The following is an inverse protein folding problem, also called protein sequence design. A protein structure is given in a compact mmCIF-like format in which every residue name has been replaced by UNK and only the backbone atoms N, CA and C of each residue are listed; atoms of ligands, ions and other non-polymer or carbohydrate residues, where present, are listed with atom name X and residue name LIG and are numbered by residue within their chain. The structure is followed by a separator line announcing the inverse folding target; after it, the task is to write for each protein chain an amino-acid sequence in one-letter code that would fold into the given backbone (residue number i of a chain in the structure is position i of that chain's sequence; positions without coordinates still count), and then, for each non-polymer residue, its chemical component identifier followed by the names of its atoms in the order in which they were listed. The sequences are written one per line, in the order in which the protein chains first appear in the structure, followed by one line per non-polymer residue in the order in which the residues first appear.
data_IF_490745328907
#
_entry.id   IF_490745328907
#
_cell.length_a   1.000
_cell.length_b   1.000
_cell.length_c   1.000
_cell.angle_alpha   90.00
_cell.angle_beta   90.00
_cell.angle_gamma   90.00
#
_symmetry.space_group_name_H-M   'P 1'
#
loop_
_entity.id
_entity.type
_entity.pdbx_description
1 polymer ?
#
# COMPACT_ATOMS: atom_id res chain seq x y z
N UNK A 1 -5.78 -7.44 -19.38
CA UNK A 1 -4.70 -7.98 -20.86
C UNK A 1 -5.01 -8.52 -21.86
N UNK A 2 -4.95 -7.81 -22.76
CA UNK A 2 -4.74 -7.70 -24.56
C UNK A 2 -3.58 -8.50 -24.53
N UNK A 3 -3.51 -10.04 -25.01
CA UNK A 3 -2.40 -10.86 -25.69
C UNK A 3 -2.43 -10.97 -27.24
N UNK A 4 -1.34 -10.64 -27.96
CA UNK A 4 -1.09 -11.48 -28.86
C UNK A 4 -0.13 -12.45 -29.32
N UNK A 5 -1.04 -13.32 -29.43
CA UNK A 5 -0.27 -14.85 -29.88
C UNK A 5 -0.27 -15.34 -31.35
N UNK A 6 1.00 -15.81 -31.91
CA UNK A 6 1.32 -17.39 -32.68
C UNK A 6 1.65 -18.52 -32.42
N UNK A 7 0.12 -19.31 -32.95
CA UNK A 7 0.48 -20.49 -31.96
C UNK A 7 0.32 -20.09 -30.92
N UNK A 8 1.24 -21.41 -30.33
CA UNK A 8 1.69 -21.33 -28.56
C UNK A 8 2.71 -20.44 -27.79
N UNK A 9 3.49 -19.29 -28.78
CA UNK A 9 4.27 -18.25 -28.14
C UNK A 9 3.16 -17.03 -28.07
N UNK A 10 3.75 -16.34 -26.99
CA UNK A 10 2.91 -15.14 -26.55
C UNK A 10 3.95 -14.00 -27.03
N UNK A 11 3.54 -13.34 -28.40
CA UNK A 11 4.31 -12.60 -29.21
C UNK A 11 3.96 -11.34 -28.62
N UNK A 12 3.11 -10.34 -27.51
CA UNK A 12 3.01 -9.35 -26.75
C UNK A 12 2.21 -9.23 -25.80
N UNK A 13 1.83 -8.66 -24.84
CA UNK A 13 0.81 -8.34 -23.65
C UNK A 13 0.53 -7.00 -23.39
N UNK A 14 -0.55 -6.45 -23.38
CA UNK A 14 -1.24 -5.09 -23.29
C UNK A 14 -1.85 -5.20 -22.01
N UNK A 15 -1.53 -4.87 -20.98
CA UNK A 15 -2.18 -4.87 -19.70
C UNK A 15 -3.02 -3.96 -19.48
N UNK A 16 -3.98 -3.85 -19.57
CA UNK A 16 -5.61 -2.91 -19.35
C UNK A 16 -5.56 -2.88 -17.99
N UNK A 17 -4.62 -2.05 -17.09
CA UNK A 17 -5.15 -1.58 -15.75
C UNK A 17 -6.18 -0.29 -15.54
N UNK A 18 -6.84 -0.06 -13.80
CA UNK A 18 -7.25 0.67 -13.55
C UNK A 18 -8.65 0.71 -13.54
N UNK A 19 -9.34 -0.88 -13.26
CA UNK A 19 -10.23 -1.41 -13.29
C UNK A 19 -10.99 -1.09 -11.55
N UNK A 20 -9.45 -1.42 -10.38
CA UNK A 20 -10.22 -1.05 -9.17
C UNK A 20 -9.18 0.62 -9.37
N UNK A 21 -9.50 1.36 -9.94
CA UNK A 21 -8.57 2.83 -9.50
C UNK A 21 -10.15 3.41 -9.02
N UNK A 22 -9.68 4.23 -7.79
CA UNK A 22 -11.17 4.26 -6.72
C UNK A 22 -10.75 5.93 -5.99
N UNK A 23 -9.35 6.59 -7.22
CA UNK A 23 -9.55 8.25 -6.49
C UNK A 23 -8.73 7.83 -5.20
N UNK A 24 -8.18 7.05 -4.64
CA UNK A 24 -7.95 7.26 -3.04
C UNK A 24 -7.06 8.31 -3.03
N UNK A 25 -6.04 8.82 -3.65
CA UNK A 25 -5.43 10.19 -3.83
C UNK A 25 -6.39 11.75 -3.76
N UNK A 26 -7.44 11.07 -4.43
CA UNK A 26 -8.38 12.44 -4.08
C UNK A 26 -9.31 12.65 -2.56
N UNK A 27 -9.69 11.39 -2.47
CA UNK A 27 -10.44 11.35 -1.19
C UNK A 27 -9.68 11.60 -0.04
N UNK A 28 -8.18 11.48 0.34
CA UNK A 28 -7.22 12.01 1.01
C UNK A 28 -7.37 13.12 0.86
N UNK A 29 -7.32 13.90 0.12
CA UNK A 29 -7.17 15.66 -0.04
C UNK A 29 -8.69 16.39 0.96
N UNK A 30 -9.65 15.11 1.08
CA UNK A 30 -10.64 15.79 1.71
C UNK A 30 -10.87 15.68 3.27
N UNK A 31 -9.53 14.74 4.09
CA UNK A 31 -9.63 13.94 5.21
C UNK A 31 -8.61 14.71 5.86
N UNK A 32 -8.78 14.28 7.23
CA UNK A 32 -7.79 14.22 8.09
C UNK A 32 -6.69 13.21 8.45
N UNK A 33 -5.36 13.49 8.80
CA UNK A 33 -4.58 12.61 8.32
C UNK A 33 -4.84 11.26 9.07
N UNK A 34 -5.37 11.61 10.34
CA UNK A 34 -5.72 10.35 11.08
C UNK A 34 -6.80 9.28 10.51
N UNK A 35 -7.84 9.47 9.55
CA UNK A 35 -8.70 9.13 9.15
C UNK A 35 -8.26 8.36 7.62
N UNK A 36 -7.41 9.01 6.71
CA UNK A 36 -6.31 8.44 5.88
C UNK A 36 -5.27 7.37 6.01
N UNK A 37 -5.37 6.83 7.76
CA UNK A 37 -4.94 5.80 8.25
C UNK A 37 -5.33 4.38 7.55
N UNK A 38 -6.81 4.24 7.95
CA UNK A 38 -7.68 3.33 7.23
C UNK A 38 -8.31 2.84 5.84
N UNK A 39 -7.35 4.20 5.02
CA UNK A 39 -7.93 3.78 3.83
C UNK A 39 -6.21 3.36 3.08
N UNK A 40 -5.37 3.48 4.05
CA UNK A 40 -4.05 2.80 3.18
C UNK A 40 -4.19 1.11 3.71
N UNK A 41 -4.96 0.82 4.11
CA UNK A 41 -5.02 -0.52 4.38
C UNK A 41 -5.69 -1.48 3.24
N UNK A 42 -6.47 -0.29 2.40
CA UNK A 42 -7.46 -0.89 1.02
C UNK A 42 -6.30 -0.40 -0.18
N UNK A 43 -5.18 -0.19 -0.08
CA UNK A 43 -4.22 0.06 -1.08
C UNK A 43 -3.68 -0.94 -1.49
N UNK A 44 -3.01 -2.21 -0.23
CA UNK A 44 -3.15 -3.61 -0.53
C UNK A 44 -3.44 -4.73 0.55
N UNK A 45 -4.87 -5.13 -0.14
CA UNK A 45 -5.71 -6.26 0.65
C UNK A 45 -4.26 -7.22 1.62
N UNK A 46 -3.08 -7.65 0.58
CA UNK A 46 -2.33 -8.67 1.40
C UNK A 46 -1.55 -8.38 2.83
N UNK A 47 -1.42 -6.56 2.78
CA UNK A 47 -0.10 -6.39 3.52
C UNK A 47 -0.74 -4.98 4.04
N UNK A 48 -2.06 -5.23 4.71
CA UNK A 48 -2.56 -3.99 5.39
C UNK A 48 -1.82 -2.70 6.16
N UNK A 49 -1.53 -3.52 7.37
CA UNK A 49 -0.69 -2.90 8.51
C UNK A 49 0.99 -2.11 7.54
N UNK A 50 1.80 -2.50 6.71
CA UNK A 50 2.94 -2.04 6.15
C UNK A 50 2.57 -0.55 5.73
N UNK A 51 0.98 -0.84 5.17
CA UNK A 51 0.80 0.11 4.22
C UNK A 51 0.06 1.63 5.28
N UNK A 52 -0.39 0.95 6.21
CA UNK A 52 -0.56 1.85 7.62
C UNK A 52 0.54 2.73 7.73
N UNK A 53 1.38 1.59 8.20
CA UNK A 53 2.60 2.05 8.61
C UNK A 53 3.48 3.33 7.91
N UNK A 54 3.46 2.62 6.70
CA UNK A 54 4.79 3.35 5.46
C UNK A 54 3.65 5.09 5.66
N UNK A 55 2.77 5.06 5.35
CA UNK A 55 1.77 6.71 5.37
C UNK A 55 2.00 7.53 7.05
N UNK A 56 2.02 6.99 8.22
CA UNK A 56 2.10 7.33 9.44
C UNK A 56 3.99 7.59 9.31
N UNK A 57 4.96 6.63 8.48
CA UNK A 57 6.22 7.03 8.47
C UNK A 57 6.51 8.32 7.99
N UNK A 58 5.21 8.27 6.96
CA UNK A 58 5.58 9.72 5.89
C UNK A 58 4.88 10.67 6.45
N UNK A 59 4.46 10.68 7.39
CA UNK A 59 3.23 12.34 8.08
C UNK A 59 4.57 12.29 9.38
N UNK A 60 4.87 10.88 9.99
CA UNK A 60 6.16 10.91 10.99
C UNK A 60 7.84 12.52 10.72
N UNK A 61 7.95 11.87 9.29
CA UNK A 61 9.01 12.36 8.89
C UNK A 61 8.70 13.91 8.37
N UNK A 62 7.62 14.32 8.15
CA UNK A 62 7.15 15.70 7.81
C UNK A 62 7.15 16.41 8.93
N UNK A 63 6.11 15.77 9.51
CA UNK A 63 6.60 16.77 11.15
C UNK A 63 7.88 16.61 11.86
N UNK A 64 8.38 16.03 11.52
CA UNK A 64 9.80 15.86 12.69
C UNK A 64 9.38 15.09 13.63
N UNK A 65 8.61 14.17 14.35
CA UNK A 65 8.13 13.05 15.07
C UNK A 65 8.95 12.13 15.40
N UNK A 66 9.20 11.46 16.09
CA UNK A 66 10.47 10.19 16.80
C UNK A 66 9.29 9.78 17.41
N UNK A 67 9.03 8.05 16.97
CA UNK A 67 8.01 7.15 17.64
C UNK A 67 8.92 6.60 18.77
N UNK A 68 8.23 6.22 20.05
CA UNK A 68 8.99 6.03 21.09
C UNK A 68 9.53 4.39 20.44
N UNK A 69 10.70 4.25 20.75
CA UNK A 69 11.71 2.47 20.59
C UNK A 69 10.79 1.39 20.60
N UNK A 70 9.99 1.46 21.78
CA UNK A 70 8.68 0.52 21.72
C UNK A 70 8.00 0.13 21.00
N UNK A 71 7.18 1.76 20.42
CA UNK A 71 6.60 1.40 19.11
C UNK A 71 7.28 0.87 17.82
N UNK A 72 8.55 1.37 17.42
CA UNK A 72 9.31 0.87 16.23
C UNK A 72 9.29 -0.27 16.61
N UNK A 73 9.80 -0.95 17.27
CA UNK A 73 9.82 -2.68 17.52
C UNK A 73 8.33 -3.07 17.13
N UNK A 74 7.30 -2.74 17.67
CA UNK A 74 6.51 -3.27 17.38
C UNK A 74 5.78 -3.45 16.00
N UNK A 75 5.98 -2.03 15.27
CA UNK A 75 5.94 -2.20 13.90
C UNK A 75 6.65 -3.02 13.19
N UNK A 76 7.68 -3.25 13.36
CA UNK A 76 8.57 -3.95 12.62
C UNK A 76 8.18 -5.43 12.93
N UNK A 77 7.97 -5.72 13.67
CA UNK A 77 7.08 -7.27 14.12
C UNK A 77 6.10 -7.34 13.17
N UNK A 78 5.06 -6.50 13.19
CA UNK A 78 3.87 -6.18 12.67
C UNK A 78 4.16 -6.23 10.97
N UNK A 79 5.23 -5.87 10.63
CA UNK A 79 5.48 -6.19 9.20
C UNK A 79 6.00 -7.26 8.75
N UNK A 80 6.73 -7.93 9.80
CA UNK A 80 7.54 -8.80 9.32
C UNK A 80 6.55 -9.83 9.20
N UNK A 81 4.99 -9.96 10.29
CA UNK A 81 4.28 -10.84 10.43
C UNK A 81 3.33 -10.77 9.08
N UNK A 82 3.51 -9.46 8.72
CA UNK A 82 2.69 -9.46 7.23
C UNK A 82 3.28 -9.47 5.89
N UNK A 83 4.83 -9.26 6.01
CA UNK A 83 5.83 -10.31 4.80
C UNK A 83 5.47 -11.31 4.70
N UNK A 84 5.52 -12.55 5.73
CA UNK A 84 5.12 -13.95 5.55
C UNK A 84 4.28 -14.16 5.62
N UNK A 85 2.93 -13.74 5.62
CA UNK A 85 1.57 -13.64 5.09
C UNK A 85 1.36 -13.35 3.33
N UNK A 86 2.16 -12.62 3.21
CA UNK A 86 2.02 -12.17 1.66
C UNK A 86 2.81 -12.51 0.62
N UNK A 87 3.47 -13.67 1.00
CA UNK A 87 4.35 -14.68 0.33
C UNK A 87 3.93 -15.51 0.24
#
# INVERSE_FOLDING_TARGET
LRVKIDGEQVLDVDPEMGYLHRGIEKISEDRHYNEVITLMDRCCYVAGLSWEHLYVLAAEQALHVQPPERAEYIRVMSDEFQRIGST
#
